data_IF_886463099082
#
_entry.id   IF_886463099082
#
_cell.length_a   1.000
_cell.length_b   1.000
_cell.length_c   1.000
_cell.angle_alpha   90.00
_cell.angle_beta   90.00
_cell.angle_gamma   90.00
#
_symmetry.space_group_name_H-M   'P 1'
#
loop_
_entity.id
_entity.type
_entity.pdbx_description
1 polymer ?
#
# COMPACT_ATOMS: atom_id res chain seq x y z
N UNK A 1 -35.24 -4.85 -9.33
CA UNK A 1 -34.53 -4.81 -8.29
C UNK A 1 -33.63 -3.27 -9.26
N UNK A 2 -33.29 -2.21 -8.02
CA UNK A 2 -32.39 -1.37 -8.45
C UNK A 2 -31.00 -2.15 -8.62
N UNK A 3 -30.14 -2.35 -9.76
CA UNK A 3 -29.09 -2.31 -9.85
C UNK A 3 -28.24 -1.56 -8.93
N UNK A 4 -27.43 -2.36 -8.22
CA UNK A 4 -26.45 -1.98 -7.07
C UNK A 4 -25.92 -0.82 -7.32
N UNK A 5 -25.62 0.68 -6.96
CA UNK A 5 -25.13 1.02 -7.48
C UNK A 5 -23.70 0.98 -6.82
N UNK A 6 -22.76 0.93 -7.84
CA UNK A 6 -20.99 1.24 -7.42
C UNK A 6 -20.12 2.18 -7.00
N UNK A 7 -19.74 1.99 -6.56
CA UNK A 7 -18.49 3.35 -5.93
C UNK A 7 -17.53 3.29 -6.52
N UNK A 8 -17.23 3.95 -7.25
CA UNK A 8 -15.65 3.96 -8.27
C UNK A 8 -14.70 4.29 -6.83
N UNK A 9 -13.74 3.65 -6.63
CA UNK A 9 -12.23 4.01 -5.99
C UNK A 9 -11.00 3.84 -6.95
N UNK A 10 -10.90 5.14 -7.09
CA UNK A 10 -9.27 6.13 -7.49
C UNK A 10 -8.30 5.98 -6.53
N UNK A 11 -7.41 4.94 -6.56
CA UNK A 11 -5.97 5.13 -5.54
C UNK A 11 -5.48 4.37 -5.83
N UNK A 12 -4.33 3.96 -4.68
CA UNK A 12 -2.87 2.89 -4.52
C UNK A 12 -3.83 1.77 -4.30
N UNK A 13 -3.29 0.64 -4.69
CA UNK A 13 -2.94 -0.55 -4.19
C UNK A 13 -1.18 -0.47 -3.51
N UNK A 14 -1.08 -0.93 -2.16
CA UNK A 14 0.04 -0.75 -1.96
C UNK A 14 1.01 -2.29 -0.71
N UNK A 15 1.61 -2.65 -0.41
CA UNK A 15 2.16 -3.07 0.45
C UNK A 15 2.78 -2.25 1.57
N UNK A 16 2.66 -2.94 2.87
CA UNK A 16 3.37 -1.55 3.89
C UNK A 16 4.32 -3.16 4.73
N UNK A 17 5.25 -2.73 4.21
CA UNK A 17 6.59 -3.82 5.23
C UNK A 17 7.00 -2.63 6.58
N UNK A 18 6.00 -3.48 7.84
CA UNK A 18 6.49 -2.52 9.19
C UNK A 18 7.31 -3.79 9.70
N UNK A 19 8.08 -2.91 10.35
CA UNK A 19 9.66 -3.36 10.98
C UNK A 19 9.72 -2.46 12.17
N UNK A 20 10.17 -3.31 13.82
CA UNK A 20 9.93 -2.62 14.88
C UNK A 20 11.55 -2.63 15.24
N UNK A 21 12.22 -1.55 15.58
CA UNK A 21 13.26 -1.88 16.20
C UNK A 21 12.96 -1.42 17.53
N UNK A 22 14.15 -2.39 18.39
CA UNK A 22 13.23 -2.01 19.72
C UNK A 22 14.61 -1.21 20.79
N UNK A 23 14.60 0.02 19.97
CA UNK A 23 15.27 0.69 21.04
C UNK A 23 14.89 2.24 20.45
N UNK A 24 15.57 3.59 20.84
CA UNK A 24 14.64 5.12 19.76
C UNK A 24 15.74 5.17 19.37
N UNK A 25 15.32 5.43 17.84
CA UNK A 25 16.39 6.28 16.70
C UNK A 25 17.29 7.18 17.47
N UNK A 26 16.93 8.03 17.90
CA UNK A 26 17.77 8.76 19.07
C UNK A 26 18.85 8.76 19.92
N UNK A 27 19.28 7.19 19.95
CA UNK A 27 20.11 6.72 20.82
C UNK A 27 21.14 6.28 19.12
N UNK A 28 20.82 6.30 17.98
CA UNK A 28 21.35 5.45 16.55
C UNK A 28 22.01 7.00 15.65
N UNK A 29 20.73 7.82 16.05
CA UNK A 29 21.34 8.70 15.17
C UNK A 29 21.92 10.24 15.67
N UNK A 30 22.99 10.31 15.81
CA UNK A 30 23.71 11.85 16.29
C UNK A 30 23.62 13.23 15.24
N UNK A 31 22.86 13.84 16.41
CA UNK A 31 22.24 15.01 15.21
C UNK A 31 23.77 15.83 14.51
N UNK A 32 24.50 15.91 15.20
CA UNK A 32 25.80 16.20 15.20
C UNK A 32 26.52 16.34 13.90
N UNK A 33 26.09 14.20 13.32
CA UNK A 33 26.76 13.50 12.34
C UNK A 33 25.90 13.24 11.60
N UNK A 34 25.27 13.73 11.15
CA UNK A 34 23.74 13.54 10.51
C UNK A 34 24.05 13.99 9.01
N UNK A 35 25.19 14.82 8.89
CA UNK A 35 25.50 15.45 6.97
C UNK A 35 26.55 13.81 6.77
N UNK A 36 26.76 12.79 7.75
CA UNK A 36 27.41 11.60 7.45
C UNK A 36 26.82 10.25 7.75
N UNK A 37 25.68 10.31 7.02
CA UNK A 37 24.53 9.23 8.14
C UNK A 37 24.81 7.69 7.42
N UNK A 38 25.38 7.03 8.49
CA UNK A 38 25.91 5.19 8.31
C UNK A 38 25.04 4.69 8.98
N UNK A 39 23.61 4.27 9.25
CA UNK A 39 23.37 4.02 10.24
C UNK A 39 22.19 2.26 10.39
N UNK A 40 22.55 1.05 10.65
CA UNK A 40 21.75 0.03 10.79
C UNK A 40 20.90 -0.26 11.85
N UNK A 41 19.95 -0.56 11.72
CA UNK A 41 19.16 -1.22 12.77
C UNK A 41 18.64 -2.54 12.55
N UNK A 42 19.00 -3.12 13.91
CA UNK A 42 18.57 -4.41 13.87
C UNK A 42 16.89 -4.34 14.59
N UNK A 43 16.12 -4.93 13.58
CA UNK A 43 14.81 -4.95 13.43
C UNK A 43 14.23 -6.63 13.83
N UNK A 44 13.87 -6.87 15.07
CA UNK A 44 13.41 -8.49 14.95
C UNK A 44 12.31 -9.01 14.52
N UNK A 45 11.02 -7.52 14.36
CA UNK A 45 9.97 -8.01 14.29
C UNK A 45 9.71 -7.38 13.19
N UNK A 46 9.44 -8.03 12.02
CA UNK A 46 8.87 -7.09 10.93
C UNK A 46 7.48 -8.07 10.28
N UNK A 47 6.43 -7.26 9.67
CA UNK A 47 5.24 -7.73 9.05
C UNK A 47 5.12 -6.99 7.80
N UNK A 48 4.41 -7.95 6.94
CA UNK A 48 4.01 -7.11 5.89
C UNK A 48 1.83 -6.93 5.37
N UNK A 49 2.11 -5.80 5.36
CA UNK A 49 0.53 -5.53 5.55
C UNK A 49 -0.14 -4.85 4.38
N UNK A 50 -1.36 -5.54 3.60
CA UNK A 50 -2.07 -4.91 2.90
C UNK A 50 -2.84 -3.54 3.01
N UNK A 51 -1.79 -2.49 2.19
CA UNK A 51 -2.49 -1.29 2.25
C UNK A 51 -2.81 -0.13 1.02
N UNK A 52 -2.39 1.17 0.79
CA UNK A 52 -2.96 1.82 0.01
C UNK A 52 -4.50 2.27 -0.30
N UNK A 53 -4.94 3.55 -0.32
CA UNK A 53 -5.92 4.47 0.33
C UNK A 53 -7.04 3.30 -0.80
N UNK A 54 -7.00 2.87 -1.80
CA UNK A 54 -8.05 2.41 -2.31
C UNK A 54 -8.47 1.49 -2.12
N UNK A 55 -8.21 0.55 -1.69
CA UNK A 55 -7.40 -1.20 -1.21
C UNK A 55 -8.22 -0.93 0.35
N UNK A 56 -7.61 0.14 1.05
CA UNK A 56 -8.03 0.32 2.24
C UNK A 56 -9.96 0.66 2.17
N UNK A 57 -9.91 1.71 1.55
CA UNK A 57 -11.06 2.74 1.44
C UNK A 57 -12.78 1.52 1.28
N UNK A 58 -11.99 0.59 -0.29
CA UNK A 58 -12.64 -0.37 -0.35
C UNK A 58 -13.21 -1.57 0.18
N UNK A 59 -12.36 -2.00 0.99
CA UNK A 59 -12.19 -2.94 2.39
C UNK A 59 -13.28 -2.50 3.27
N UNK A 60 -13.07 -1.21 3.99
CA UNK A 60 -14.19 -0.72 4.74
C UNK A 60 -15.60 -0.43 4.00
N UNK A 61 -15.85 0.35 2.83
CA UNK A 61 -17.00 0.46 2.13
C UNK A 61 -17.95 -1.04 1.88
N UNK A 62 -17.06 -2.13 1.51
CA UNK A 62 -17.67 -3.43 1.35
C UNK A 62 -18.05 -3.83 2.94
N UNK A 63 -17.13 -3.86 4.02
CA UNK A 63 -18.33 -3.74 5.42
C UNK A 63 -19.45 -3.13 5.81
N UNK A 64 -19.45 -2.40 5.07
CA UNK A 64 -20.92 -1.89 5.82
C UNK A 64 -21.66 -1.73 4.46
N UNK A 65 -21.71 -2.76 3.74
CA UNK A 65 -22.45 -2.82 2.83
C UNK A 65 -22.44 -2.37 1.41
N UNK A 66 -21.56 -1.56 1.30
CA UNK A 66 -21.53 -0.51 -0.08
C UNK A 66 -21.13 -1.60 -1.07
N UNK A 67 -20.62 -1.05 -2.29
CA UNK A 67 -20.02 -2.14 -3.73
C UNK A 67 -19.05 -1.57 -4.28
N UNK A 68 -17.95 -1.80 -3.84
CA UNK A 68 -16.87 -0.46 -4.24
C UNK A 68 -16.29 -1.17 -5.35
N UNK A 69 -15.71 -0.36 -6.25
CA UNK A 69 -14.82 -0.88 -7.45
C UNK A 69 -13.68 -0.39 -7.43
N UNK A 70 -12.53 -0.84 -7.31
CA UNK A 70 -10.98 -0.37 -7.03
C UNK A 70 -10.75 0.15 -8.61
N UNK A 71 -10.06 1.33 -9.02
CA UNK A 71 -9.35 1.66 -9.68
C UNK A 71 -8.05 1.96 -9.47
N UNK A 72 -7.21 0.93 -9.77
CA UNK A 72 -5.46 1.35 -9.35
C UNK A 72 -4.67 0.67 -10.64
N UNK A 73 -3.13 1.11 -10.24
CA UNK A 73 -1.84 0.34 -10.89
C UNK A 73 -1.56 -0.89 -10.08
N UNK A 74 -0.65 -2.12 -10.64
CA UNK A 74 -0.06 -2.66 -9.81
C UNK A 74 0.74 -3.61 -10.85
N UNK A 75 1.94 -3.99 -9.94
CA UNK A 75 3.01 -4.61 -10.71
C UNK A 75 3.01 -6.17 -10.56
N UNK A 76 4.10 -6.75 -10.89
CA UNK A 76 4.30 -8.25 -10.87
C UNK A 76 4.28 -8.96 -9.84
N UNK A 77 4.39 -8.33 -8.73
CA UNK A 77 3.99 -8.59 -7.14
C UNK A 77 2.80 -8.89 -6.44
N UNK A 78 2.27 -8.46 -7.41
CA UNK A 78 0.16 -8.05 -7.41
C UNK A 78 -0.54 -9.38 -6.33
N UNK A 79 0.20 -10.78 -6.89
CA UNK A 79 -0.37 -11.95 -6.84
C UNK A 79 -1.10 -12.58 -5.22
N UNK A 80 -0.55 -12.08 -4.28
CA UNK A 80 -0.60 -11.91 -3.13
C UNK A 80 -2.14 -10.85 -2.52
N UNK A 81 -1.73 -9.65 -3.22
CA UNK A 81 -2.98 -8.88 -2.79
C UNK A 81 -4.20 -9.27 -3.85
N UNK A 82 -3.87 -10.10 -5.17
CA UNK A 82 -5.43 -10.29 -6.12
C UNK A 82 -5.93 -11.43 -5.22
N UNK A 83 -4.97 -12.33 -4.89
CA UNK A 83 -5.12 -13.72 -3.58
C UNK A 83 -6.79 -12.84 -2.59
N UNK A 84 -6.08 -11.74 -1.72
CA UNK A 84 -6.50 -11.18 -0.70
C UNK A 84 -7.94 -10.74 -1.46
N UNK A 85 -7.98 -9.92 -2.14
CA UNK A 85 -9.35 -9.35 -2.87
C UNK A 85 -10.05 -10.29 -3.38
N UNK A 86 -10.37 -11.43 -4.20
CA UNK A 86 -10.73 -12.33 -4.30
C UNK A 86 -11.50 -13.21 -3.38
N UNK A 87 -10.61 -13.36 -2.01
CA UNK A 87 -11.17 -14.03 -0.61
C UNK A 87 -12.24 -12.71 0.15
N UNK A 88 -12.25 -11.88 -0.69
CA UNK A 88 -13.48 -10.60 0.12
C UNK A 88 -14.54 -10.27 -1.07
N UNK A 89 -14.28 -11.33 -2.00
CA UNK A 89 -15.01 -10.98 -2.90
C UNK A 89 -15.04 -9.46 -3.65
N UNK A 90 -14.30 -8.74 -3.65
CA UNK A 90 -13.64 -7.48 -4.34
C UNK A 90 -13.21 -7.74 -5.77
N UNK A 91 -14.32 -7.10 -6.90
CA UNK A 91 -14.29 -6.99 -8.31
C UNK A 91 -12.53 -6.29 -8.46
N UNK A 92 -11.79 -6.95 -9.95
CA UNK A 92 -10.38 -6.60 -9.68
C UNK A 92 -10.56 -6.08 -11.55
N UNK A 93 -11.61 -6.00 -12.06
CA UNK A 93 -11.92 -5.30 -13.33
C UNK A 93 -10.95 -4.96 -13.85
N UNK A 94 -10.75 -3.19 -13.05
CA UNK A 94 -10.26 -1.18 -13.19
C UNK A 94 -8.80 -1.59 -12.39
N UNK A 95 -7.97 -2.90 -11.96
CA UNK A 95 -7.15 -3.44 -11.22
C UNK A 95 -6.09 -3.36 -12.48
N UNK A 96 -5.28 -2.26 -12.98
CA UNK A 96 -4.69 -2.39 -14.24
C UNK A 96 -3.05 -2.94 -13.36
N UNK A 97 -2.40 -3.79 -14.39
CA UNK A 97 -1.03 -4.40 -14.46
C UNK A 97 -0.50 -3.83 -15.41
N UNK A 98 1.08 -3.42 -14.72
CA UNK A 98 2.09 -2.78 -15.41
C UNK A 98 3.26 -3.47 -14.92
N UNK A 99 3.74 -4.12 -16.64
CA UNK A 99 4.96 -5.00 -16.49
C UNK A 99 6.25 -4.38 -16.01
N UNK A 100 7.19 -5.09 -15.33
CA UNK A 100 8.16 -4.67 -15.09
C UNK A 100 8.32 -3.80 -14.10
N UNK A 101 7.53 -4.06 -13.23
CA UNK A 101 7.20 -2.65 -12.34
C UNK A 101 6.75 -3.54 -10.64
N UNK A 102 7.38 -3.46 -9.62
CA UNK A 102 6.72 -3.55 -8.25
C UNK A 102 5.27 -2.87 -8.00
N UNK A 103 4.07 -3.29 -7.34
CA UNK A 103 3.57 -2.65 -6.90
C UNK A 103 4.10 -1.86 -6.04
N UNK A 104 3.28 -0.93 -5.68
CA UNK A 104 3.77 0.40 -4.25
C UNK A 104 4.12 -0.11 -3.12
N UNK A 105 4.99 0.52 -2.67
CA UNK A 105 5.17 -0.46 -0.98
C UNK A 105 6.57 0.84 -0.35
N UNK A 106 5.96 0.50 0.89
CA UNK A 106 6.31 1.35 2.28
C UNK A 106 6.85 0.23 2.77
N UNK A 107 8.17 1.17 3.55
CA UNK A 107 9.28 0.05 4.31
C UNK A 107 8.79 1.18 5.40
N UNK A 108 8.71 0.70 6.79
CA UNK A 108 8.32 1.43 7.99
C UNK A 108 9.23 1.31 8.67
N UNK A 109 9.87 1.50 9.50
CA UNK A 109 10.82 1.38 10.81
C UNK A 109 9.91 2.36 12.04
N UNK A 110 9.58 1.83 12.60
CA UNK A 110 9.40 2.21 14.10
C UNK A 110 10.08 2.01 15.06
N UNK A 111 9.90 2.96 15.64
CA UNK A 111 10.87 2.95 17.29
C UNK A 111 10.26 3.00 18.34
N UNK A 112 10.64 3.12 20.09
CA UNK A 112 9.72 2.61 20.70
C UNK A 112 9.30 3.75 21.32
N UNK A 113 9.40 4.72 20.92
CA UNK A 113 8.63 6.36 21.17
C UNK A 113 7.77 6.18 19.79
N UNK A 114 7.33 5.79 19.13
CA UNK A 114 6.72 5.57 17.79
C UNK A 114 6.55 6.85 16.44
N UNK A 115 8.44 7.15 16.81
CA UNK A 115 8.74 7.65 15.49
C UNK A 115 8.82 6.64 14.51
N UNK A 116 8.63 7.05 13.39
CA UNK A 116 9.14 6.46 12.10
C UNK A 116 9.87 6.89 10.70
N UNK A 117 11.04 6.06 10.41
CA UNK A 117 11.36 6.32 9.17
C UNK A 117 10.88 4.91 8.43
N UNK A 118 10.46 6.02 7.10
CA UNK A 118 9.73 5.27 6.03
C UNK A 118 10.21 5.85 4.87
N UNK A 119 10.22 4.97 3.57
CA UNK A 119 10.91 4.79 2.68
C UNK A 119 9.83 4.38 1.62
N UNK A 120 9.46 5.08 0.75
CA UNK A 120 8.42 4.58 -0.41
C UNK A 120 8.55 4.52 -1.44
N UNK A 121 8.59 3.14 -2.08
CA UNK A 121 8.63 3.05 -3.33
C UNK A 121 7.01 3.34 -4.14
N UNK A 122 6.51 3.96 -5.41
CA UNK A 122 5.29 4.36 -5.84
C UNK A 122 5.12 3.25 -6.99
N UNK A 123 6.27 2.26 -7.71
CA UNK A 123 6.82 1.50 -8.42
C UNK A 123 4.98 2.04 -9.89
N UNK A 124 4.07 1.09 -9.91
CA UNK A 124 3.45 0.69 -10.61
C UNK A 124 2.26 2.32 -10.82
N UNK A 125 2.15 2.76 -9.37
CA UNK A 125 0.92 3.57 -9.34
C UNK A 125 1.53 5.19 -10.02
N UNK A 126 2.98 4.89 -10.63
CA UNK A 126 3.94 6.12 -11.13
C UNK A 126 2.54 6.28 -12.54
N UNK A 127 2.21 4.63 -12.95
CA UNK A 127 1.26 4.72 -14.18
C UNK A 127 -0.41 4.72 -13.62
N UNK A 128 -0.81 5.24 -12.91
CA UNK A 128 -2.21 5.42 -12.38
C UNK A 128 -2.87 6.52 -13.62
N UNK A 129 -2.09 7.08 -14.08
CA UNK A 129 -2.33 8.03 -15.08
C UNK A 129 -3.05 7.87 -16.73
N UNK A 130 -2.60 6.31 -16.52
CA UNK A 130 -3.28 5.70 -18.28
C UNK A 130 -4.54 4.89 -17.37
N UNK A 131 -5.16 5.13 -16.07
CA UNK A 131 -6.22 4.25 -16.18
C UNK A 131 -7.72 5.93 -16.09
N UNK A 132 -8.52 5.54 -16.65
CA UNK A 132 -9.99 6.79 -17.11
C UNK A 132 -10.98 6.11 -16.67
N UNK A 133 -11.66 7.01 -15.86
CA UNK A 133 -12.94 6.54 -14.93
C UNK A 133 -13.85 6.17 -15.75
N UNK A 134 -13.82 6.70 -17.13
CA UNK A 134 -14.72 6.33 -18.30
C UNK A 134 -14.63 4.93 -18.78
N UNK A 135 -13.48 3.99 -17.85
CA UNK A 135 -13.70 2.69 -18.77
C UNK A 135 -14.31 1.97 -17.44
N UNK A 136 -14.83 2.18 -16.60
CA UNK A 136 -15.62 1.95 -15.34
C UNK A 136 -17.21 1.97 -15.90
N UNK A 137 -17.46 2.54 -17.28
CA UNK A 137 -19.04 2.79 -17.05
C UNK A 137 -19.71 1.29 -17.67
#
# INVERSE_FOLDING_TARGET
MPEAMHTLICGSIAYDTIMVFNDHFKNHILPEKIHILNVAFLVPDMRREFGGCAGNIAYNLQMIGGAPLIMAAVGDDYQPYAHRLQKLNLAQTHIRPVRDTFTAQAFITTDLADNQITAFHPGAMNFSHQNHVTDAK
#
